data_IF_879554427887
#
_entry.id   IF_879554427887
#
_cell.length_a   1.000
_cell.length_b   1.000
_cell.length_c   1.000
_cell.angle_alpha   90.00
_cell.angle_beta   90.00
_cell.angle_gamma   90.00
#
_symmetry.space_group_name_H-M   'P 1'
#
loop_
_entity.id
_entity.type
_entity.pdbx_description
1 polymer ?
#
# COMPACT_ATOMS: atom_id res chain seq x y z
N UNK A 1 -32.40 10.52 25.00
CA UNK A 1 -30.77 10.81 24.01
C UNK A 1 -30.39 9.53 23.59
N UNK A 2 -30.10 9.66 22.49
CA UNK A 2 -28.57 8.39 22.10
C UNK A 2 -27.48 8.73 22.52
N UNK A 3 -26.89 7.81 22.68
CA UNK A 3 -25.13 7.66 22.88
C UNK A 3 -24.64 8.18 22.20
N UNK A 4 -23.68 8.78 21.82
CA UNK A 4 -22.08 9.12 20.74
C UNK A 4 -22.60 7.35 20.33
N UNK A 5 -21.94 6.72 21.08
CA UNK A 5 -21.11 5.24 20.83
C UNK A 5 -22.16 4.17 20.55
N UNK A 6 -23.29 4.70 20.32
CA UNK A 6 -24.55 3.59 19.52
C UNK A 6 -24.58 3.90 17.82
N UNK A 7 -24.18 5.38 17.50
CA UNK A 7 -24.24 5.85 16.09
C UNK A 7 -22.90 5.95 15.68
N UNK A 8 -21.62 5.53 16.40
CA UNK A 8 -20.83 5.80 15.85
C UNK A 8 -19.59 4.87 16.05
N UNK A 9 -18.85 4.32 15.18
CA UNK A 9 -17.54 2.95 15.25
C UNK A 9 -16.97 3.48 15.18
N UNK A 10 -15.57 3.74 16.18
CA UNK A 10 -14.76 3.21 15.65
C UNK A 10 -13.52 2.45 15.34
N UNK A 11 -13.28 2.44 13.82
CA UNK A 11 -12.10 1.09 13.62
C UNK A 11 -10.47 1.81 14.34
N UNK A 12 -10.42 0.95 15.29
CA UNK A 12 -9.47 0.72 16.00
C UNK A 12 -7.78 0.25 15.38
N UNK A 13 -8.02 -0.53 14.14
CA UNK A 13 -6.99 -1.06 13.54
C UNK A 13 -6.17 0.01 12.77
N UNK A 14 -6.27 1.83 12.91
CA UNK A 14 -5.41 2.41 11.95
C UNK A 14 -4.40 2.43 12.66
N UNK A 15 -4.07 1.94 14.34
CA UNK A 15 -2.92 1.78 14.51
C UNK A 15 -2.05 0.76 14.99
N UNK A 16 -1.64 0.36 14.03
CA UNK A 16 -0.81 -1.41 14.92
C UNK A 16 0.52 -0.56 13.75
N UNK A 17 1.93 -0.87 14.46
CA UNK A 17 2.67 -0.92 13.84
C UNK A 17 3.34 -2.15 12.51
N UNK A 18 3.53 -1.67 11.38
CA UNK A 18 3.85 -2.40 10.24
C UNK A 18 5.16 -3.19 10.00
N UNK A 19 5.03 -4.52 10.24
CA UNK A 19 6.58 -5.25 10.31
C UNK A 19 6.36 -6.21 8.85
N UNK A 20 7.31 -5.36 8.07
CA UNK A 20 7.23 -5.78 6.89
C UNK A 20 7.29 -7.44 6.31
N UNK A 21 8.60 -8.18 7.21
CA UNK A 21 8.55 -9.27 7.10
C UNK A 21 7.72 -10.44 7.46
N UNK A 22 6.68 -9.95 8.71
CA UNK A 22 5.52 -10.64 9.47
C UNK A 22 4.72 -10.71 8.47
N UNK A 23 4.05 -8.96 7.96
CA UNK A 23 3.07 -9.08 7.30
C UNK A 23 2.87 -8.80 5.42
N UNK A 24 3.97 -9.17 5.43
CA UNK A 24 4.68 -9.60 3.76
C UNK A 24 3.58 -11.02 3.30
N UNK A 25 3.57 -12.14 4.26
CA UNK A 25 3.05 -13.50 4.22
C UNK A 25 2.25 -13.33 5.30
N UNK A 26 1.79 -12.67 6.37
CA UNK A 26 0.64 -12.89 7.34
C UNK A 26 -0.74 -11.92 6.03
N UNK A 27 -1.66 -12.07 6.32
CA UNK A 27 -2.89 -11.37 5.85
C UNK A 27 -2.83 -9.59 6.26
N UNK A 28 -2.15 -8.85 4.99
CA UNK A 28 -1.62 -7.40 5.76
C UNK A 28 -3.51 -7.11 5.77
N UNK A 29 -3.13 -6.32 6.80
CA UNK A 29 -4.13 -5.89 7.84
C UNK A 29 -4.33 -4.04 6.86
N UNK A 30 -4.41 -4.19 6.13
CA UNK A 30 -5.22 -2.87 4.88
C UNK A 30 -6.22 -2.41 5.80
N UNK A 31 -7.05 -3.36 6.81
CA UNK A 31 -8.06 -2.75 6.87
C UNK A 31 -7.89 -1.53 8.19
N UNK A 32 -8.51 -0.45 7.50
CA UNK A 32 -8.70 0.83 8.22
C UNK A 32 -7.04 1.81 8.01
N UNK A 33 -6.21 1.81 7.11
CA UNK A 33 -5.47 2.18 6.63
C UNK A 33 -5.97 3.28 5.20
N UNK A 34 -6.00 4.77 5.46
CA UNK A 34 -6.09 5.63 5.11
C UNK A 34 -4.47 6.06 4.39
N UNK A 35 -5.06 6.09 3.05
CA UNK A 35 -4.01 6.50 2.29
C UNK A 35 -3.49 8.18 2.54
N UNK A 36 -2.56 8.68 3.21
CA UNK A 36 -2.39 10.20 3.18
C UNK A 36 -1.62 10.51 2.01
N UNK A 37 -1.78 11.96 1.64
CA UNK A 37 -1.97 12.07 0.45
C UNK A 37 -0.55 12.12 -0.24
N UNK A 38 0.64 12.46 1.18
CA UNK A 38 2.28 12.66 0.66
C UNK A 38 2.63 11.10 0.32
N UNK A 39 1.97 10.09 0.64
CA UNK A 39 2.17 8.84 0.77
C UNK A 39 1.86 8.72 -1.08
N UNK A 40 0.63 8.80 -1.29
CA UNK A 40 0.10 8.60 -2.59
C UNK A 40 0.81 9.73 -3.85
N UNK A 41 1.86 10.61 -3.08
CA UNK A 41 2.35 11.65 -4.73
C UNK A 41 3.55 10.84 -4.11
N UNK A 42 4.27 10.23 -3.28
CA UNK A 42 4.89 9.37 -3.44
C UNK A 42 5.40 7.91 -4.41
N UNK A 43 4.41 7.33 -3.89
CA UNK A 43 3.26 6.07 -5.30
C UNK A 43 3.38 6.42 -6.58
N UNK A 44 2.78 7.87 -6.46
CA UNK A 44 2.80 8.37 -8.23
C UNK A 44 4.05 8.66 -9.09
N UNK A 45 4.97 9.24 -7.68
CA UNK A 45 6.13 9.51 -8.64
C UNK A 45 7.12 8.07 -9.08
N UNK A 46 7.34 7.31 -8.24
CA UNK A 46 7.54 5.65 -8.31
C UNK A 46 6.59 5.14 -9.46
N UNK A 47 5.36 5.33 -9.60
CA UNK A 47 4.88 4.53 -10.67
C UNK A 47 5.03 4.90 -11.63
N UNK A 48 5.29 6.44 -12.23
CA UNK A 48 5.70 7.16 -13.27
C UNK A 48 7.02 7.23 -13.47
N UNK A 49 7.89 7.15 -12.60
CA UNK A 49 9.02 7.08 -13.03
C UNK A 49 9.78 5.36 -13.46
N UNK A 50 9.22 4.38 -12.84
CA UNK A 50 9.09 3.05 -13.11
C UNK A 50 9.01 3.04 -14.54
N UNK A 51 7.74 3.44 -15.24
CA UNK A 51 6.95 3.60 -16.49
C UNK A 51 7.54 3.73 -17.31
N UNK A 52 7.86 5.41 -17.23
CA UNK A 52 8.49 6.07 -18.05
C UNK A 52 10.09 6.23 -18.29
N UNK A 53 11.07 5.36 -16.84
CA UNK A 53 12.33 5.26 -17.00
C UNK A 53 13.09 4.22 -16.32
N UNK A 54 12.36 3.18 -15.98
CA UNK A 54 12.88 2.02 -15.67
C UNK A 54 13.51 2.58 -14.37
N UNK A 55 13.47 3.22 -13.65
CA UNK A 55 13.94 3.50 -12.28
C UNK A 55 13.67 2.40 -11.24
N UNK A 56 15.05 1.43 -10.82
CA UNK A 56 15.02 0.36 -10.11
C UNK A 56 15.03 0.74 -8.77
N UNK A 57 15.64 1.84 -7.87
CA UNK A 57 15.52 2.13 -6.98
C UNK A 57 14.86 3.37 -6.27
N UNK A 58 14.31 2.99 -5.11
CA UNK A 58 13.29 4.21 -4.40
C UNK A 58 14.17 4.34 -2.81
N UNK A 59 14.74 5.33 -1.85
CA UNK A 59 14.24 5.62 -0.61
C UNK A 59 13.08 6.86 -0.45
N UNK A 60 12.42 6.08 0.85
CA UNK A 60 11.17 6.50 1.58
C UNK A 60 11.77 7.25 2.73
N UNK A 61 11.80 8.46 2.54
CA UNK A 61 12.42 9.01 4.49
C UNK A 61 11.25 9.75 4.40
N UNK A 62 11.11 10.00 6.50
CA UNK A 62 9.83 10.03 6.76
C UNK A 62 9.71 10.15 8.70
N UNK A 63 9.35 10.60 9.48
CA UNK A 63 9.32 10.34 10.81
C UNK A 63 8.78 9.62 11.03
N UNK A 64 9.03 8.90 12.42
CA UNK A 64 8.58 7.45 13.16
C UNK A 64 7.26 7.97 12.95
N UNK A 65 6.32 6.50 13.09
CA UNK A 65 4.69 6.75 13.01
C UNK A 65 4.50 7.04 11.56
N UNK A 66 5.08 7.74 10.48
CA UNK A 66 4.76 8.76 9.42
C UNK A 66 3.99 7.79 8.09
N UNK A 67 4.00 6.24 8.68
CA UNK A 67 2.96 5.41 7.43
C UNK A 67 4.35 4.41 7.06
N UNK A 68 5.65 4.65 6.61
CA UNK A 68 6.35 4.21 5.45
C UNK A 68 5.92 3.00 5.62
N UNK A 69 6.33 1.77 6.08
CA UNK A 69 6.39 0.74 6.44
C UNK A 69 4.70 0.30 5.90
N UNK A 70 3.58 0.74 6.31
CA UNK A 70 2.31 0.71 5.75
C UNK A 70 1.80 1.05 4.67
N UNK A 71 3.10 2.15 4.14
CA UNK A 71 2.69 2.36 2.22
C UNK A 71 3.66 1.00 1.25
N UNK A 72 4.81 0.92 2.04
CA UNK A 72 5.34 -0.14 1.58
C UNK A 72 4.59 -1.81 1.37
N UNK A 73 3.92 -2.02 2.38
CA UNK A 73 2.76 -3.14 2.34
C UNK A 73 1.76 -2.96 1.19
N UNK A 74 1.25 -1.48 1.21
CA UNK A 74 0.25 -1.64 0.27
C UNK A 74 1.01 -1.29 -1.71
N UNK A 75 2.29 -0.58 -1.36
CA UNK A 75 3.07 -1.07 -2.63
C UNK A 75 2.90 -2.40 -3.34
N UNK A 76 3.68 -3.55 -2.09
CA UNK A 76 3.37 -5.10 -2.23
C UNK A 76 2.38 -5.55 -2.73
N UNK A 77 1.35 -4.94 -2.06
CA UNK A 77 -0.06 -5.84 -2.28
C UNK A 77 -1.31 -5.12 -4.00
N UNK A 78 -0.29 -4.06 -4.34
CA UNK A 78 -1.14 -3.36 -5.62
C UNK A 78 -0.14 -4.11 -6.58
N UNK A 79 1.37 -4.69 -6.82
CA UNK A 79 2.31 -5.35 -7.77
C UNK A 79 2.12 -6.74 -6.94
N UNK A 80 1.97 -7.56 -6.44
CA UNK A 80 2.29 -8.52 -6.57
C UNK A 80 1.19 -9.52 -5.10
N UNK A 81 0.19 -8.74 -4.62
CA UNK A 81 -0.80 -8.98 -3.60
C UNK A 81 -1.58 -10.36 -4.19
N UNK A 82 -1.79 -10.98 -3.73
CA UNK A 82 -3.02 -12.01 -4.16
C UNK A 82 -4.14 -11.43 -4.29
N UNK A 83 -5.10 -12.09 -5.20
CA UNK A 83 -6.29 -11.71 -5.62
C UNK A 83 -7.70 -10.87 -4.80
N UNK A 84 -7.50 -11.24 -3.47
CA UNK A 84 -8.10 -10.68 -2.56
C UNK A 84 -7.16 -9.16 -2.01
N UNK A 85 -5.99 -9.33 -1.73
CA UNK A 85 -5.19 -8.30 -1.14
C UNK A 85 -4.82 -7.10 -2.06
N UNK A 86 -4.89 -7.52 -3.29
CA UNK A 86 -4.74 -6.76 -4.61
C UNK A 86 -6.38 -6.08 -4.97
N UNK A 87 -7.34 -6.43 -4.77
CA UNK A 87 -8.67 -5.79 -4.39
C UNK A 87 -8.00 -4.26 -3.34
N UNK A 88 -8.25 -4.99 -2.24
CA UNK A 88 -8.33 -4.62 -0.87
C UNK A 88 -7.46 -3.10 -1.27
N UNK A 89 -5.98 -3.37 -1.85
CA UNK A 89 -5.08 -2.60 -1.90
C UNK A 89 -5.36 -1.08 -3.42
N UNK A 90 -6.17 -1.75 -4.33
CA UNK A 90 -6.51 -0.64 -5.84
C UNK A 90 -7.97 0.20 -4.74
N UNK A 91 -9.02 -0.24 -4.06
CA UNK A 91 -10.18 0.43 -3.23
C UNK A 91 -9.27 1.41 -2.32
N UNK A 92 -8.13 1.39 -1.86
CA UNK A 92 -7.77 2.43 -1.16
C UNK A 92 -6.52 3.34 -1.80
N UNK A 93 -5.89 2.79 -3.26
CA UNK A 93 -5.30 3.51 -3.62
C UNK A 93 -6.15 4.60 -4.65
N UNK A 94 -7.58 4.05 -5.48
CA UNK A 94 -8.24 4.69 -6.15
C UNK A 94 -7.78 4.22 -7.44
N UNK A 95 -8.53 4.49 -8.05
CA UNK A 95 -8.31 3.84 -10.03
C UNK A 95 -7.49 4.34 -10.26
N UNK A 96 -7.14 5.73 -10.09
CA UNK A 96 -5.62 6.73 -11.24
C UNK A 96 -4.16 6.11 -10.54
N UNK A 97 -4.06 5.69 -9.21
CA UNK A 97 -3.12 4.72 -9.10
C UNK A 97 -2.77 3.42 -9.66
N UNK A 98 -4.27 2.79 -9.24
CA UNK A 98 -4.22 1.21 -9.64
C UNK A 98 -4.05 1.07 -11.30
N UNK A 99 -4.09 2.38 -12.14
CA UNK A 99 -4.22 1.92 -13.42
C UNK A 99 -2.46 2.43 -13.62
N UNK A 100 -2.13 3.17 -12.96
CA UNK A 100 -0.80 3.52 -13.30
C UNK A 100 0.07 2.27 -12.53
N UNK A 101 -0.07 1.72 -11.82
CA UNK A 101 0.51 0.38 -11.06
C UNK A 101 0.57 -0.56 -12.17
N UNK A 102 -0.28 -1.02 -12.03
CA UNK A 102 -0.88 -2.05 -13.53
C UNK A 102 0.13 -1.44 -14.77
N UNK A 103 0.48 -0.39 -15.12
CA UNK A 103 1.31 0.17 -16.05
C UNK A 103 2.87 0.04 -16.11
N UNK A 104 3.35 0.11 -14.92
CA UNK A 104 4.59 0.16 -14.24
C UNK A 104 4.92 -1.43 -13.88
N UNK A 105 4.04 -1.90 -13.84
CA UNK A 105 4.55 -3.47 -13.33
C UNK A 105 3.41 -4.34 -13.89
N UNK A 106 4.25 -4.02 -15.29
CA UNK A 106 2.95 -5.24 -16.32
C UNK A 106 4.01 -6.86 -15.82
N UNK A 107 3.25 -7.82 -16.11
CA UNK A 107 2.84 -8.94 -15.66
C UNK A 107 3.13 -9.96 -16.94
N UNK A 108 3.73 -8.98 -17.93
CA UNK A 108 3.91 -10.09 -19.48
C UNK A 108 4.85 -10.81 -19.31
N UNK A 109 5.64 -10.96 -18.42
CA UNK A 109 6.46 -12.39 -17.86
C UNK A 109 6.21 -13.37 -16.40
N UNK A 110 5.26 -12.78 -16.23
CA UNK A 110 4.65 -13.57 -14.95
C UNK A 110 4.23 -12.72 -13.82
N UNK A 111 3.96 -13.12 -12.82
CA UNK A 111 3.65 -12.17 -11.38
C UNK A 111 5.01 -11.69 -11.18
N UNK A 112 4.86 -10.68 -10.57
CA UNK A 112 5.71 -9.89 -9.79
C UNK A 112 5.86 -10.80 -8.35
N UNK A 113 7.70 -10.60 -7.39
CA UNK A 113 7.72 -11.16 -6.21
C UNK A 113 7.52 -9.53 -5.87
N UNK A 114 7.46 -10.08 -4.19
CA UNK A 114 8.29 -9.09 -3.04
C UNK A 114 9.00 -9.95 -2.62
N UNK A 115 9.66 -9.65 -1.98
CA UNK A 115 10.72 -9.84 -1.21
C UNK A 115 11.76 -9.05 0.23
N UNK A 116 10.87 -9.38 1.30
CA UNK A 116 11.89 -8.60 2.44
C UNK A 116 12.96 -9.03 2.60
N UNK A 117 13.86 -8.15 2.19
CA UNK A 117 15.47 -8.28 2.74
C UNK A 117 16.05 -7.60 3.89
N UNK A 118 15.80 -8.79 5.20
CA UNK A 118 16.29 -7.87 6.68
C UNK A 118 17.47 -8.85 6.72
#
# INVERSE_FOLDING_TARGET
MSKLASIVSIDRRFARSARLDADLNGTPPLVGYVLQASVAKSLRTLGESQRDHHQGAYTWTGPYGGGKSSAALLLANLVAGTKKNRKIARDIAGEPLSTLFNQAFPETRGPWNVVAVT
#
